data_IF_998764801414
#
_entry.id   IF_998764801414
#
_cell.length_a   1.000
_cell.length_b   1.000
_cell.length_c   1.000
_cell.angle_alpha   90.00
_cell.angle_beta   90.00
_cell.angle_gamma   90.00
#
_symmetry.space_group_name_H-M   'P 1'
#
loop_
_entity.id
_entity.type
_entity.pdbx_description
1 polymer ?
#
# COMPACT_ATOMS: atom_id res chain seq x y z
N UNK A 1 -1.69 -5.97 -13.60
CA UNK A 1 -0.90 -5.34 -12.56
C UNK A 1 -0.02 -6.47 -11.75
N UNK A 2 0.88 -5.66 -11.61
CA UNK A 2 2.18 -6.20 -10.75
C UNK A 2 1.86 -6.93 -9.00
N UNK A 3 1.77 -7.90 -8.82
CA UNK A 3 1.07 -8.44 -7.69
C UNK A 3 2.30 -7.33 -6.52
N UNK A 4 1.35 -7.27 -5.47
CA UNK A 4 2.21 -6.60 -4.10
C UNK A 4 2.87 -7.72 -3.93
N UNK A 5 4.46 -7.47 -3.12
CA UNK A 5 5.18 -8.69 -2.94
C UNK A 5 4.80 -9.28 -1.38
N UNK A 6 4.00 -8.73 -1.21
CA UNK A 6 3.46 -8.88 0.86
C UNK A 6 2.04 -9.84 0.44
N UNK A 7 1.96 -10.51 1.53
CA UNK A 7 1.09 -11.31 1.66
C UNK A 7 -0.39 -11.15 1.28
N UNK A 8 -1.03 -11.99 0.36
CA UNK A 8 -2.23 -11.22 -0.49
C UNK A 8 -3.15 -11.92 0.35
N UNK A 9 -3.08 -11.89 1.83
CA UNK A 9 -4.27 -12.20 2.90
C UNK A 9 -4.23 -10.81 3.54
N UNK A 10 -5.59 -10.52 3.92
CA UNK A 10 -6.23 -9.61 4.55
C UNK A 10 -5.09 -9.25 5.87
N UNK A 11 -4.84 -8.02 6.05
CA UNK A 11 -4.08 -7.57 7.08
C UNK A 11 -4.99 -7.08 8.52
N UNK A 12 -4.81 -7.26 9.48
CA UNK A 12 -5.07 -7.05 10.75
C UNK A 12 -4.48 -6.40 11.70
N UNK A 13 -4.90 -5.28 12.69
CA UNK A 13 -3.78 -5.16 13.16
C UNK A 13 -4.36 -4.91 14.68
N UNK A 14 -3.41 -5.64 15.47
CA UNK A 14 -3.73 -6.05 16.60
C UNK A 14 -3.30 -4.95 17.87
N UNK A 15 -3.74 -3.61 18.05
CA UNK A 15 -3.41 -2.74 19.00
C UNK A 15 -2.66 -3.64 20.35
N UNK A 16 -3.25 -3.94 21.43
CA UNK A 16 -2.46 -4.26 22.74
C UNK A 16 -1.24 -5.09 22.74
N UNK A 17 -1.03 -5.51 20.97
CA UNK A 17 0.33 -6.83 21.02
C UNK A 17 1.24 -5.78 19.77
N UNK A 18 0.75 -4.77 19.32
CA UNK A 18 1.47 -3.98 18.08
C UNK A 18 1.75 -4.72 17.10
N UNK A 19 0.73 -5.71 16.66
CA UNK A 19 1.31 -6.83 16.06
C UNK A 19 0.27 -6.56 14.36
N UNK A 20 0.79 -6.76 13.68
CA UNK A 20 -0.04 -7.01 11.74
C UNK A 20 0.09 -8.13 11.67
N UNK A 21 -0.94 -9.19 11.50
CA UNK A 21 -1.08 -10.43 11.43
C UNK A 21 -2.34 -10.76 10.21
N UNK A 22 -1.95 -11.37 9.57
CA UNK A 22 -2.81 -11.99 8.00
C UNK A 22 -4.00 -12.84 8.80
N UNK A 23 -5.42 -12.58 7.77
CA UNK A 23 -6.33 -13.13 8.10
C UNK A 23 -6.16 -14.72 8.44
N UNK A 24 -4.97 -15.24 8.08
CA UNK A 24 -4.61 -16.72 8.50
C UNK A 24 -3.74 -16.97 9.21
N UNK A 25 -3.89 -16.04 10.22
CA UNK A 25 -2.88 -16.27 11.42
C UNK A 25 -1.51 -16.26 11.16
N UNK A 26 -0.60 -15.67 10.32
CA UNK A 26 0.81 -15.70 9.95
C UNK A 26 1.18 -13.72 10.56
N UNK A 27 2.03 -13.88 11.31
CA UNK A 27 2.67 -12.89 11.89
C UNK A 27 3.24 -11.66 10.50
N UNK A 28 3.17 -10.42 9.90
CA UNK A 28 3.74 -10.04 8.76
C UNK A 28 4.57 -8.73 10.05
N UNK A 29 4.12 -8.32 10.55
CA UNK A 29 4.95 -7.03 11.34
C UNK A 29 4.80 -6.74 12.68
N UNK A 30 6.00 -6.28 13.43
CA UNK A 30 5.67 -5.90 14.73
C UNK A 30 6.27 -5.02 14.89
N UNK A 31 4.98 -3.56 15.82
CA UNK A 31 5.46 -2.38 16.09
C UNK A 31 6.34 -1.96 17.46
N UNK A 32 7.08 -1.57 17.51
CA UNK A 32 7.90 -1.04 19.01
C UNK A 32 6.82 0.05 19.37
N UNK A 33 6.19 -0.65 20.46
CA UNK A 33 5.25 0.14 21.51
C UNK A 33 5.79 1.39 22.09
N UNK A 34 5.73 2.37 21.90
CA UNK A 34 5.82 3.60 22.31
C UNK A 34 4.88 5.10 22.79
N UNK A 35 3.32 4.31 22.99
CA UNK A 35 2.16 5.29 23.05
C UNK A 35 1.07 5.60 21.63
N UNK A 36 1.72 5.17 20.26
CA UNK A 36 0.90 5.90 19.36
C UNK A 36 0.87 5.26 18.29
N UNK A 37 0.55 3.77 18.81
CA UNK A 37 0.97 2.72 17.61
C UNK A 37 -0.43 2.53 16.84
N UNK A 38 -1.63 2.42 17.72
CA UNK A 38 -2.35 2.14 16.95
C UNK A 38 -3.02 2.95 15.24
N UNK A 39 -2.85 4.14 14.98
CA UNK A 39 -3.02 5.17 13.71
C UNK A 39 -2.11 4.19 12.94
N UNK A 40 -0.63 3.88 13.74
CA UNK A 40 0.41 3.63 12.46
C UNK A 40 0.01 1.75 11.83
N UNK A 41 0.15 1.31 13.31
CA UNK A 41 -0.31 0.06 13.01
C UNK A 41 -1.49 -0.87 12.16
N UNK A 42 -2.90 0.64 12.11
CA UNK A 42 -4.00 0.74 11.17
C UNK A 42 -3.65 1.27 9.47
N UNK A 43 -3.11 1.70 9.48
CA UNK A 43 -2.12 2.48 8.13
C UNK A 43 -1.15 1.06 7.79
N UNK A 44 -0.75 0.70 8.14
CA UNK A 44 0.15 -0.38 7.62
C UNK A 44 -0.84 -1.48 7.91
N UNK A 45 -1.76 -1.82 8.05
CA UNK A 45 -2.46 -3.29 7.92
C UNK A 45 -3.07 -2.66 6.86
N UNK A 46 -3.65 -1.60 6.24
CA UNK A 46 -4.52 -0.82 5.31
C UNK A 46 -3.51 -1.06 3.51
N UNK A 47 -2.29 -1.15 3.67
CA UNK A 47 -1.32 -1.25 2.85
C UNK A 47 -1.56 -2.32 1.69
N UNK A 48 -2.08 -3.38 1.93
CA UNK A 48 -2.63 -3.94 0.44
C UNK A 48 -3.58 -3.71 -0.28
N UNK A 49 -4.72 -2.95 0.19
CA UNK A 49 -6.09 -2.00 0.12
C UNK A 49 -5.53 -0.91 -0.36
N UNK A 50 -4.25 -0.72 0.21
CA UNK A 50 -4.22 1.19 -0.70
C UNK A 50 -3.79 0.65 -2.10
N UNK A 51 -2.73 -0.34 -2.06
CA UNK A 51 -1.70 -0.36 -3.32
C UNK A 51 -2.47 -0.61 -4.26
N UNK A 52 -3.66 -1.59 -4.34
CA UNK A 52 -4.95 -1.88 -4.93
C UNK A 52 -5.24 -0.59 -5.53
N UNK A 53 -5.76 0.18 -4.58
CA UNK A 53 -6.49 1.45 -5.07
C UNK A 53 -5.66 2.32 -5.91
N UNK A 54 -4.01 2.35 -5.65
CA UNK A 54 -3.18 3.22 -6.46
C UNK A 54 -2.94 2.29 -7.56
N UNK A 55 -2.90 1.58 -8.23
CA UNK A 55 -2.98 0.81 -9.37
C UNK A 55 -4.31 0.91 -10.11
N UNK A 56 -5.69 0.81 -9.38
CA UNK A 56 -7.05 1.46 -9.78
C UNK A 56 -6.77 2.06 -10.87
N UNK A 57 -6.45 3.58 -9.71
CA UNK A 57 -6.41 4.98 -10.00
C UNK A 57 -5.52 4.98 -11.27
N UNK A 58 -4.32 4.26 -11.44
CA UNK A 58 -2.89 4.74 -12.23
C UNK A 58 -3.60 3.68 -13.98
N UNK A 59 -4.08 2.64 -13.85
CA UNK A 59 -4.62 2.33 -14.97
C UNK A 59 -6.01 3.15 -15.62
N UNK A 60 -7.06 3.82 -14.35
CA UNK A 60 -8.21 4.81 -15.14
C UNK A 60 -7.27 5.98 -15.14
N UNK A 61 -6.26 6.73 -15.10
CA UNK A 61 -5.87 7.67 -15.49
C UNK A 61 -5.26 7.62 -17.00
N UNK A 62 -4.84 6.15 -16.96
CA UNK A 62 -3.88 6.20 -18.49
C UNK A 62 -5.41 5.32 -19.64
N UNK A 63 -6.27 5.11 -19.37
CA UNK A 63 -7.24 4.90 -20.10
C UNK A 63 -8.30 6.34 -20.53
N UNK A 64 -8.23 7.09 -19.72
CA UNK A 64 -8.33 8.44 -19.89
C UNK A 64 -7.59 9.32 -20.45
N UNK A 65 -6.39 9.21 -20.56
CA UNK A 65 -5.30 10.47 -21.43
C UNK A 65 -4.35 9.96 -22.07
N UNK A 66 -4.39 8.38 -22.33
CA UNK A 66 -3.88 7.63 -22.89
C UNK A 66 -2.41 7.20 -22.55
N UNK A 67 -1.46 6.61 -23.30
CA UNK A 67 -0.72 5.46 -22.37
C UNK A 67 0.49 6.63 -22.48
N UNK A 68 0.85 7.65 -22.72
CA UNK A 68 2.28 8.50 -23.15
C UNK A 68 2.26 10.36 -23.05
N UNK A 69 0.94 10.57 -21.59
CA UNK A 69 1.19 11.66 -21.00
C UNK A 69 2.35 11.87 -20.29
N UNK A 70 3.54 12.42 -20.77
CA UNK A 70 4.49 12.68 -20.07
C UNK A 70 3.73 14.09 -18.99
N UNK A 71 3.35 13.41 -17.73
CA UNK A 71 3.12 14.21 -16.47
C UNK A 71 4.03 15.14 -16.19
N UNK A 72 4.35 16.31 -15.80
CA UNK A 72 5.09 16.94 -14.67
C UNK A 72 5.58 16.10 -13.22
N UNK A 73 6.69 16.23 -12.47
CA UNK A 73 7.08 15.51 -11.61
C UNK A 73 6.06 15.93 -10.23
N UNK A 74 5.60 16.82 -9.78
CA UNK A 74 4.52 17.25 -9.42
C UNK A 74 3.21 16.66 -9.32
N UNK A 75 2.95 15.88 -11.05
CA UNK A 75 1.14 15.64 -11.06
C UNK A 75 1.08 14.57 -10.52
N UNK A 76 -0.23 14.18 -10.01
CA UNK A 76 -1.01 13.26 -9.40
C UNK A 76 -0.53 11.86 -9.14
N UNK A 77 -0.72 11.33 -10.90
CA UNK A 77 -0.08 10.42 -11.18
C UNK A 77 1.38 9.77 -11.26
N UNK A 78 2.75 11.02 -11.56
CA UNK A 78 3.89 10.52 -11.47
C UNK A 78 4.01 9.75 -10.05
N UNK A 79 3.59 10.21 -8.69
CA UNK A 79 3.58 10.41 -7.40
C UNK A 79 3.04 9.06 -7.14
N UNK A 80 2.21 8.63 -7.63
CA UNK A 80 1.41 7.36 -7.66
C UNK A 80 1.86 6.44 -8.34
N UNK A 81 2.38 6.49 -9.38
CA UNK A 81 3.65 5.52 -10.11
C UNK A 81 4.54 5.49 -9.44
N UNK A 82 5.57 6.46 -8.62
CA UNK A 82 6.76 5.93 -7.97
C UNK A 82 6.32 5.63 -6.68
N UNK A 83 5.07 5.76 -5.95
CA UNK A 83 4.48 5.07 -4.94
C UNK A 83 4.23 3.58 -4.93
N UNK A 84 3.84 3.34 -6.19
CA UNK A 84 3.37 2.27 -6.63
C UNK A 84 5.49 1.07 -6.99
N UNK A 85 6.09 1.60 -7.61
CA UNK A 85 7.13 0.91 -8.00
C UNK A 85 8.23 0.80 -7.13
N UNK A 86 7.87 2.30 -6.21
CA UNK A 86 8.68 1.72 -4.80
C UNK A 86 7.80 0.24 -3.90
N UNK A 87 6.40 0.52 -3.91
CA UNK A 87 6.08 -0.84 -3.03
C UNK A 87 6.55 -2.09 -3.74
N UNK A 88 6.71 -2.13 -4.95
CA UNK A 88 7.14 -3.22 -5.71
C UNK A 88 8.61 -3.70 -5.78
N UNK A 89 9.13 -2.48 -4.92
CA UNK A 89 10.66 -3.19 -4.54
C UNK A 89 11.69 -2.15 -6.07
N UNK A 90 11.46 -1.30 -6.97
CA UNK A 90 11.87 -0.95 -8.09
C UNK A 90 12.28 0.60 -7.65
#
# INVERSE_FOLDING_TARGET
MSEFKGTKEKWSYQGPLGEIISDKGGLIADLIVNGKEDENGQLMAAAPELFEALQRIEVWATTMHGHNVEYSGDHPITKAKAAIAKALGQ
#
